data_IF_382832444927
#
_entry.id   IF_382832444927
#
_cell.length_a   1.000
_cell.length_b   1.000
_cell.length_c   1.000
_cell.angle_alpha   90.00
_cell.angle_beta   90.00
_cell.angle_gamma   90.00
#
_symmetry.space_group_name_H-M   'P 1'
#
loop_
_entity.id
_entity.type
_entity.pdbx_description
1 polymer ?
#
# COMPACT_ATOMS: atom_id res chain seq x y z
N UNK A 1 19.40 1.64 -0.22
CA UNK A 1 17.36 1.11 0.26
C UNK A 1 16.74 2.58 0.51
N UNK A 2 15.45 2.30 0.29
CA UNK A 2 14.24 3.95 0.12
C UNK A 2 14.32 4.04 1.49
N UNK A 3 14.52 5.60 2.25
CA UNK A 3 14.55 6.50 2.78
C UNK A 3 12.93 6.49 3.62
N UNK A 4 11.80 5.79 2.68
CA UNK A 4 10.69 6.18 3.24
C UNK A 4 10.01 5.30 4.19
N UNK A 5 9.45 6.28 5.49
CA UNK A 5 8.99 5.87 6.30
C UNK A 5 7.58 5.22 5.86
N UNK A 6 6.81 5.71 5.09
CA UNK A 6 5.72 5.27 4.56
C UNK A 6 5.54 4.85 2.95
N UNK A 7 5.22 3.28 3.01
CA UNK A 7 5.14 3.03 1.81
C UNK A 7 3.78 2.15 1.17
N UNK A 8 2.98 2.53 0.02
CA UNK A 8 1.55 2.74 -0.17
C UNK A 8 1.80 1.23 -1.75
N UNK A 9 1.31 0.36 -1.24
CA UNK A 9 1.20 -0.85 -2.72
C UNK A 9 -0.12 -0.35 -3.20
N UNK A 10 0.06 0.21 -4.64
CA UNK A 10 -0.92 0.57 -5.24
C UNK A 10 -1.19 -0.48 -6.56
N UNK A 11 -0.83 -1.46 -6.18
CA UNK A 11 -1.02 -2.37 -7.45
C UNK A 11 -2.02 -2.66 -7.49
N UNK A 12 -2.69 -3.89 -8.40
CA UNK A 12 -3.74 -4.45 -8.42
C UNK A 12 -3.65 -5.25 -7.14
N UNK A 13 -5.44 -5.87 -6.93
CA UNK A 13 -5.37 -7.09 -5.72
C UNK A 13 -4.50 -8.25 -6.08
N UNK A 14 -5.16 -8.32 -7.07
CA UNK A 14 -4.37 -9.89 -6.94
C UNK A 14 -2.88 -9.88 -7.10
N UNK A 15 -2.09 -8.67 -7.49
CA UNK A 15 -0.36 -8.46 -7.00
C UNK A 15 0.08 -8.45 -5.89
N UNK A 16 -0.90 -7.73 -4.88
CA UNK A 16 -0.86 -7.37 -3.23
C UNK A 16 0.54 -8.29 -2.76
N UNK A 17 -0.23 -10.02 -2.83
CA UNK A 17 0.92 -10.77 -1.96
C UNK A 17 1.96 -11.12 -2.60
N UNK A 18 2.15 -11.13 -3.88
CA UNK A 18 3.22 -11.54 -4.48
C UNK A 18 4.59 -9.98 -4.24
N UNK A 19 3.72 -9.04 -4.28
CA UNK A 19 4.55 -7.73 -4.44
C UNK A 19 4.78 -7.78 -3.12
N UNK A 20 4.64 -7.62 -2.09
CA UNK A 20 4.55 -7.60 -0.91
C UNK A 20 5.78 -8.88 -0.02
N UNK A 21 5.68 -9.97 -0.96
CA UNK A 21 6.86 -10.77 -0.65
C UNK A 21 7.57 -10.45 -1.55
N UNK A 22 7.87 -10.01 -2.26
CA UNK A 22 9.42 -9.85 -3.70
C UNK A 22 10.06 -8.81 -2.78
N UNK A 23 9.36 -7.54 -2.38
CA UNK A 23 9.36 -6.56 -1.96
C UNK A 23 10.15 -6.59 0.00
N UNK A 24 9.56 -8.27 0.69
CA UNK A 24 10.17 -7.83 1.65
C UNK A 24 11.65 -8.85 1.90
N UNK A 25 11.83 -9.16 1.04
CA UNK A 25 13.38 -9.68 0.88
C UNK A 25 14.91 -8.16 0.04
N UNK A 26 13.89 -6.98 0.14
CA UNK A 26 14.80 -5.85 -0.65
C UNK A 26 15.17 -5.35 0.82
N UNK A 27 14.82 -5.34 2.07
CA UNK A 27 15.39 -4.69 3.30
C UNK A 27 15.66 -6.10 4.27
N UNK A 28 16.57 -6.19 5.23
CA UNK A 28 16.63 -6.63 6.33
C UNK A 28 16.05 -6.64 7.55
N UNK A 29 15.84 -5.30 7.29
CA UNK A 29 14.73 -4.60 8.70
C UNK A 29 13.88 -3.82 7.91
N UNK A 30 12.57 -3.74 8.36
CA UNK A 30 11.58 -2.91 8.33
C UNK A 30 10.75 -2.64 9.45
N UNK A 31 11.48 -2.38 10.62
CA UNK A 31 11.27 -1.94 11.55
C UNK A 31 10.94 -0.35 11.76
N UNK A 32 9.79 0.49 12.17
CA UNK A 32 9.54 1.77 12.20
C UNK A 32 9.32 2.22 10.65
N UNK A 33 8.77 1.67 9.43
CA UNK A 33 8.38 1.31 8.24
C UNK A 33 6.42 0.93 8.62
N UNK A 34 5.89 1.87 7.48
CA UNK A 34 4.18 1.44 8.09
C UNK A 34 4.05 1.23 6.02
N UNK A 35 3.65 0.12 5.72
CA UNK A 35 3.11 -0.36 4.71
C UNK A 35 1.52 -0.80 4.53
N UNK A 36 1.24 -0.11 3.61
CA UNK A 36 -0.40 0.00 2.91
C UNK A 36 -0.82 -0.11 1.82
N UNK A 37 -1.16 -1.32 1.90
CA UNK A 37 -2.14 -1.40 0.12
C UNK A 37 -3.42 -1.31 0.33
N UNK A 38 -4.03 -0.55 -1.28
CA UNK A 38 -5.60 0.40 -1.40
C UNK A 38 -6.57 -0.46 -1.95
N UNK A 39 -6.21 -1.67 -1.66
CA UNK A 39 -7.11 -2.62 -2.07
C UNK A 39 -8.49 -2.60 -1.28
N UNK A 40 -9.88 -2.56 -1.87
CA UNK A 40 -11.08 -2.64 -1.07
C UNK A 40 -11.62 -4.08 -0.75
N UNK A 41 -10.92 -4.61 -0.53
CA UNK A 41 -11.36 -6.15 -0.40
C UNK A 41 -10.06 -7.14 0.26
N UNK A 42 -8.98 -6.84 0.28
CA UNK A 42 -8.61 -7.56 1.24
C UNK A 42 -7.91 -6.57 2.39
N UNK A 43 -7.82 -8.16 3.33
CA UNK A 43 -7.47 -7.69 4.10
C UNK A 43 -5.71 -7.22 4.52
N UNK A 44 -4.85 -6.71 5.62
CA UNK A 44 -3.82 -6.33 6.05
C UNK A 44 -3.26 -7.85 6.05
N UNK A 45 -3.73 -8.73 6.33
CA UNK A 45 -2.82 -9.79 6.78
C UNK A 45 -1.97 -10.25 5.37
N UNK A 46 -2.42 -9.96 3.68
CA UNK A 46 -1.84 -9.93 2.87
C UNK A 46 -0.12 -9.43 2.26
N UNK A 47 0.15 -8.46 3.68
CA UNK A 47 1.28 -8.14 3.63
C UNK A 47 1.76 -8.59 4.88
N UNK A 48 1.59 -9.85 5.19
CA UNK A 48 2.31 -10.56 6.42
C UNK A 48 4.00 -10.82 6.60
N UNK A 49 4.43 -10.85 4.99
CA UNK A 49 5.68 -10.97 4.82
C UNK A 49 6.65 -9.68 5.25
N UNK A 50 6.02 -8.87 5.37
CA UNK A 50 6.93 -7.24 5.72
C UNK A 50 6.17 -7.47 7.43
N UNK A 51 5.28 -7.53 7.64
CA UNK A 51 4.94 -8.19 9.04
C UNK A 51 6.01 -8.52 9.81
N UNK A 52 6.13 -9.16 9.42
CA UNK A 52 7.22 -11.12 10.27
C UNK A 52 8.77 -10.35 10.01
N UNK A 53 8.99 -9.11 9.23
CA UNK A 53 10.19 -8.40 9.20
C UNK A 53 10.10 -7.12 9.80
N UNK A 54 9.12 -6.59 10.99
CA UNK A 54 9.19 -5.19 11.60
C UNK A 54 7.86 -4.44 11.14
N UNK A 55 7.85 -4.67 9.85
CA UNK A 55 7.06 -3.48 9.60
C UNK A 55 5.32 -3.01 10.10
N UNK A 56 5.15 -2.00 10.26
CA UNK A 56 3.37 -1.66 10.81
C UNK A 56 2.48 -1.44 9.22
N UNK A 57 1.45 -2.68 8.86
CA UNK A 57 0.88 -3.10 7.91
C UNK A 57 -0.24 -2.66 8.12
N UNK A 58 -1.14 -2.48 7.03
CA UNK A 58 -2.41 -1.72 7.30
C UNK A 58 -3.25 -1.86 5.82
N UNK A 59 -4.35 -1.66 5.44
CA UNK A 59 -5.38 -1.44 4.27
C UNK A 59 -5.01 -0.24 4.45
N UNK A 60 -5.70 0.46 3.66
CA UNK A 60 -5.94 2.57 2.45
C UNK A 60 -6.93 2.41 2.02
N UNK A 61 -7.97 2.79 2.29
CA UNK A 61 -8.92 2.42 0.85
C UNK A 61 -9.06 3.72 0.44
N UNK A 62 -8.67 4.60 -0.58
CA UNK A 62 -9.15 5.81 -0.73
C UNK A 62 -10.50 6.21 -0.98
N UNK A 63 -11.03 6.95 -0.52
CA UNK A 63 -12.89 7.66 -0.32
C UNK A 63 -13.22 7.84 -1.90
N UNK A 64 -12.23 8.69 -2.50
CA UNK A 64 -12.43 8.80 -3.86
C UNK A 64 -11.52 7.89 -4.86
N UNK A 65 -11.94 7.00 -5.89
CA UNK A 65 -11.14 6.22 -6.75
C UNK A 65 -10.45 7.32 -7.46
N UNK A 66 -9.40 6.84 -7.99
CA UNK A 66 -8.52 7.49 -9.26
C UNK A 66 -8.59 6.48 -10.01
N UNK A 67 -9.04 6.38 -11.26
CA UNK A 67 -9.15 5.25 -12.14
C UNK A 67 -7.76 5.38 -13.08
N UNK A 68 -7.68 7.01 -13.77
CA UNK A 68 -6.86 7.45 -14.22
C UNK A 68 -6.00 8.88 -13.58
N UNK A 69 -5.41 9.87 -14.43
CA UNK A 69 -5.30 10.87 -14.34
C UNK A 69 -6.41 11.95 -14.79
N UNK A 70 -6.95 11.48 -15.98
CA UNK A 70 -7.34 12.57 -16.62
C UNK A 70 -8.52 12.15 -15.36
N UNK A 71 -9.37 11.63 -15.07
CA UNK A 71 -10.32 11.14 -14.27
C UNK A 71 -10.33 11.61 -12.92
N UNK A 72 -9.09 11.55 -12.11
CA UNK A 72 -8.84 12.32 -11.02
C UNK A 72 -8.56 13.96 -10.84
N UNK A 73 -8.04 14.43 -12.13
CA UNK A 73 -8.36 15.51 -12.02
C UNK A 73 -9.77 16.70 -11.79
N UNK A 74 -10.46 15.62 -12.70
CA UNK A 74 -12.05 15.96 -12.33
C UNK A 74 -12.49 15.67 -11.41
N UNK A 75 -12.68 14.52 -10.60
CA UNK A 75 -12.82 13.86 -9.58
C UNK A 75 -12.61 14.20 -8.09
N UNK A 76 -10.81 14.58 -7.82
CA UNK A 76 -10.19 15.15 -6.69
C UNK A 76 -10.86 16.20 -6.35
N UNK A 77 -11.31 17.67 -7.18
CA UNK A 77 -11.74 18.84 -6.79
C UNK A 77 -13.06 18.80 -6.00
N UNK A 78 -12.66 19.20 -4.83
CA UNK A 78 -13.80 19.65 -3.38
C UNK A 78 -14.01 18.05 -3.31
N UNK A 79 -12.98 17.29 -2.90
CA UNK A 79 -13.28 15.76 -2.26
C UNK A 79 -12.31 16.25 -1.11
N UNK A 80 -13.33 16.31 0.41
CA UNK A 80 -13.20 16.30 1.56
C UNK A 80 -14.15 15.64 2.22
N UNK A 81 -13.12 15.26 3.57
CA UNK A 81 -14.29 14.45 4.37
C UNK A 81 -14.46 14.96 5.92
#
# INVERSE_FOLDING_TARGET
>A
MTQASVILLTTSDGAVASVARDIAGLAENWAGRVVLHTSGSLPSSALRPLKSRGASVGSMHPFQTVPSARAGVRSLKGCYW
#
